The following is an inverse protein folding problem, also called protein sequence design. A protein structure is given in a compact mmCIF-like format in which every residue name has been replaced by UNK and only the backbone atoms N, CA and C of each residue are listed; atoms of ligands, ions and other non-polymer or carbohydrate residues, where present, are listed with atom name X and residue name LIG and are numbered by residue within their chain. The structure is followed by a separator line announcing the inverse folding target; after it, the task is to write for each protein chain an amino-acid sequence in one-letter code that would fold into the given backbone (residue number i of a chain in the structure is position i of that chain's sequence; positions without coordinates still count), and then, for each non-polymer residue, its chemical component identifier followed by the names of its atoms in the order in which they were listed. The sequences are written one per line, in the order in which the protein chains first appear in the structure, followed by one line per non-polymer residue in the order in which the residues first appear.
data_IF_130367622696
#
_entry.id   IF_130367622696
#
_cell.length_a   1.000
_cell.length_b   1.000
_cell.length_c   1.000
_cell.angle_alpha   90.00
_cell.angle_beta   90.00
_cell.angle_gamma   90.00
#
_symmetry.space_group_name_H-M   'P 1'
#
loop_
_entity.id
_entity.type
_entity.pdbx_description
1 polymer ?
#
# COMPACT_ATOMS: atom_id res chain seq x y z
N UNK A 1 17.04 27.95 -0.12
CA UNK A 1 16.68 26.08 0.13
C UNK A 1 16.73 26.50 -1.73
N UNK A 2 17.51 25.01 -2.11
CA UNK A 2 17.07 24.86 -3.69
C UNK A 2 15.96 23.27 -3.96
N UNK A 3 14.92 23.60 -4.60
CA UNK A 3 13.79 22.16 -5.23
C UNK A 3 14.50 21.48 -5.12
N UNK A 4 14.44 20.22 -5.15
CA UNK A 4 15.11 18.95 -5.29
C UNK A 4 13.72 18.32 -6.01
N UNK A 5 14.50 17.11 -6.38
CA UNK A 5 13.55 15.83 -6.81
C UNK A 5 14.13 14.82 -6.10
N UNK A 6 13.31 14.03 -5.07
CA UNK A 6 13.11 12.58 -4.55
C UNK A 6 12.41 11.84 -5.20
N UNK A 7 12.82 10.45 -5.42
CA UNK A 7 12.30 9.06 -5.54
C UNK A 7 11.72 7.65 -4.62
N UNK A 8 10.58 7.45 -4.52
CA UNK A 8 10.79 6.69 -2.87
C UNK A 8 11.13 5.49 -3.95
N UNK A 9 11.95 4.35 -3.29
CA UNK A 9 12.45 3.56 -3.85
C UNK A 9 11.39 2.50 -4.46
N UNK A 10 10.72 2.03 -3.01
CA UNK A 10 9.37 1.23 -2.77
C UNK A 10 8.09 1.62 -3.78
N UNK A 11 7.33 2.75 -4.00
CA UNK A 11 6.20 2.71 -5.37
C UNK A 11 6.93 3.91 -6.16
N UNK A 12 8.33 3.91 -6.46
CA UNK A 12 8.44 4.78 -7.45
C UNK A 12 8.09 6.21 -8.10
N UNK A 13 7.29 7.08 -6.68
CA UNK A 13 6.70 7.98 -7.18
C UNK A 13 7.01 9.03 -6.97
N UNK A 14 7.69 10.40 -8.04
CA UNK A 14 8.53 11.13 -7.14
C UNK A 14 8.31 12.24 -6.50
N UNK A 15 8.27 13.03 -4.96
CA UNK A 15 8.04 13.94 -4.52
C UNK A 15 9.39 14.97 -4.69
N UNK A 16 8.67 16.46 -4.64
CA UNK A 16 9.46 17.75 -5.14
C UNK A 16 9.06 18.16 -3.58
N UNK A 17 10.57 18.91 -3.25
CA UNK A 17 10.41 19.32 -2.08
C UNK A 17 12.05 19.79 -2.08
N UNK A 18 12.57 21.13 -0.49
CA UNK A 18 13.75 21.72 -0.24
C UNK A 18 14.53 20.33 0.31
N UNK A 19 14.29 19.04 1.13
CA UNK A 19 14.58 17.72 1.72
C UNK A 19 13.42 16.72 1.32
N UNK A 20 13.96 15.24 1.07
CA UNK A 20 13.50 14.56 1.45
C UNK A 20 12.02 14.35 3.08
N UNK A 21 10.99 14.31 2.62
CA UNK A 21 9.93 13.99 3.71
C UNK A 21 10.33 12.75 4.37
N UNK A 22 10.00 12.60 5.80
CA UNK A 22 10.61 11.54 6.66
C UNK A 22 9.56 10.03 6.50
N UNK A 23 8.32 10.11 5.38
CA UNK A 23 7.73 9.27 4.91
C UNK A 23 7.43 9.96 3.52
N UNK A 24 7.00 8.22 2.83
CA UNK A 24 6.81 8.57 1.41
C UNK A 24 4.83 9.25 1.41
N UNK A 25 4.25 10.19 1.16
CA UNK A 25 3.68 10.89 1.06
C UNK A 25 2.34 9.55 0.23
N UNK A 26 2.43 9.25 -1.02
CA UNK A 26 2.26 8.27 -1.84
C UNK A 26 2.14 6.62 -0.85
N UNK A 27 3.17 5.93 -0.88
CA UNK A 27 2.80 4.27 0.13
C UNK A 27 3.09 4.16 1.37
N UNK A 28 3.67 5.57 2.34
CA UNK A 28 3.68 5.35 3.74
C UNK A 28 5.22 4.68 4.05
N UNK A 29 6.03 4.26 3.01
CA UNK A 29 7.25 4.03 3.25
C UNK A 29 8.15 4.89 3.61
N UNK A 30 9.27 4.73 4.76
CA UNK A 30 10.10 5.61 5.76
C UNK A 30 11.06 6.22 4.98
N UNK A 31 11.07 7.87 5.57
CA UNK A 31 12.08 8.39 4.78
C UNK A 31 13.70 8.28 3.92
N UNK A 32 14.17 6.84 4.54
CA UNK A 32 15.29 6.15 4.70
C UNK A 32 14.96 5.29 2.63
N UNK A 33 14.23 5.30 2.53
CA UNK A 33 13.73 4.57 1.34
C UNK A 33 13.16 5.74 -0.02
N UNK A 34 13.60 7.02 0.67
CA UNK A 34 13.84 8.36 -0.30
C UNK A 34 14.91 9.25 -1.01
N UNK A 35 15.23 8.26 -2.15
CA UNK A 35 16.38 9.17 -2.69
C UNK A 35 16.38 10.03 -3.60
N UNK A 36 17.36 10.66 -3.84
CA UNK A 36 17.86 11.51 -4.73
C UNK A 36 17.81 10.99 -6.27
N UNK A 37 16.85 11.63 -6.93
CA UNK A 37 16.27 10.85 -8.46
C UNK A 37 17.37 10.40 -9.27
N UNK A 38 18.67 10.95 -9.13
CA UNK A 38 19.99 10.58 -9.82
C UNK A 38 19.95 9.26 -9.35
N UNK A 39 19.91 8.61 -7.95
CA UNK A 39 20.54 7.32 -7.46
C UNK A 39 19.27 6.54 -7.84
N UNK A 40 18.26 6.82 -8.33
CA UNK A 40 16.65 5.52 -8.25
C UNK A 40 17.01 4.68 -8.87
N UNK A 41 16.50 3.46 -8.88
CA UNK A 41 16.73 2.51 -9.94
C UNK A 41 15.15 1.81 -9.21
N UNK A 42 14.00 0.79 -10.41
CA UNK A 42 13.42 0.76 -10.38
C UNK A 42 12.97 -0.95 -9.59
N UNK A 43 12.16 -1.55 -8.19
CA UNK A 43 12.23 -2.37 -8.13
C UNK A 43 11.53 -3.35 -8.55
N UNK A 44 10.81 -2.66 -9.96
CA UNK A 44 10.36 -3.93 -10.86
C UNK A 44 11.18 -3.89 -12.07
N UNK A 45 10.08 -4.81 -13.24
CA UNK A 45 10.81 -4.94 -14.43
C UNK A 45 11.65 -6.13 -14.43
N UNK A 46 12.31 -6.96 -13.69
CA UNK A 46 12.62 -8.01 -13.93
C UNK A 46 12.03 -9.51 -13.85
N UNK A 47 12.45 -9.88 -14.22
CA UNK A 47 11.64 -11.62 -14.17
C UNK A 47 11.47 -12.46 -12.62
N UNK A 48 10.43 -12.54 -12.47
CA UNK A 48 10.29 -13.08 -10.92
C UNK A 48 10.08 -14.49 -10.78
N UNK A 49 10.36 -15.40 -9.58
CA UNK A 49 9.97 -16.51 -9.16
C UNK A 49 8.72 -17.09 -9.63
N UNK A 50 8.39 -18.04 -9.40
CA UNK A 50 6.84 -18.68 -9.32
C UNK A 50 5.82 -17.87 -8.01
N UNK A 51 7.09 -18.03 -6.92
CA UNK A 51 6.69 -18.37 -5.67
C UNK A 51 6.52 -16.91 -5.01
N UNK A 52 7.24 -16.02 -5.92
CA UNK A 52 6.99 -14.16 -5.94
C UNK A 52 5.51 -13.85 -6.61
N UNK A 53 5.00 -14.42 -7.80
CA UNK A 53 3.84 -14.17 -8.69
C UNK A 53 2.84 -14.35 -7.95
N UNK A 54 2.68 -15.67 -7.11
CA UNK A 54 1.41 -16.42 -6.33
C UNK A 54 1.84 -15.10 -5.00
N UNK A 55 2.77 -14.78 -4.51
CA UNK A 55 2.41 -14.01 -3.16
C UNK A 55 1.67 -12.38 -3.44
N UNK A 56 2.42 -11.81 -4.71
CA UNK A 56 2.15 -11.22 -5.42
C UNK A 56 0.58 -10.71 -5.61
N UNK A 57 0.23 -11.71 -6.59
CA UNK A 57 -1.36 -11.89 -6.82
C UNK A 57 -2.21 -12.03 -5.67
N UNK A 58 -1.76 -12.91 -4.43
CA UNK A 58 -2.59 -12.83 -3.29
C UNK A 58 -2.44 -11.63 -2.67
N UNK A 59 -1.25 -10.52 -2.89
CA UNK A 59 -1.33 -9.05 -2.05
C UNK A 59 -2.05 -8.51 -2.71
N UNK A 60 -2.37 -8.65 -4.25
CA UNK A 60 -3.07 -7.69 -5.25
C UNK A 60 -4.34 -7.53 -4.64
N UNK A 61 -5.19 -9.06 -4.34
CA UNK A 61 -6.27 -9.14 -3.78
C UNK A 61 -6.38 -8.58 -2.47
N UNK A 62 -6.01 -8.72 -1.38
CA UNK A 62 -5.95 -7.28 -0.44
C UNK A 62 -5.99 -6.32 -0.68
N UNK A 63 -4.92 -5.85 -1.84
CA UNK A 63 -4.65 -4.21 -1.80
C UNK A 63 -6.12 -4.03 -2.20
N UNK A 64 -6.47 -4.57 -3.12
CA UNK A 64 -7.46 -4.11 -4.12
C UNK A 64 -8.66 -3.79 -3.00
N UNK A 65 -9.32 -4.62 -2.45
CA UNK A 65 -10.44 -4.90 -1.15
C UNK A 65 -10.04 -3.86 -0.18
N UNK A 66 -8.83 -3.50 0.50
CA UNK A 66 -8.97 -2.92 1.10
C UNK A 66 -8.78 -0.97 0.35
N UNK A 67 -8.34 -1.21 -0.43
CA UNK A 67 -8.59 0.11 -1.49
C UNK A 67 -10.04 0.54 -1.19
N UNK A 68 -11.23 -0.40 -1.93
CA UNK A 68 -12.67 -0.38 -1.86
C UNK A 68 -13.00 -0.34 -0.63
N UNK A 69 -12.54 -0.84 0.35
CA UNK A 69 -12.99 -0.81 1.37
C UNK A 69 -13.11 0.52 1.93
N UNK A 70 -12.04 1.09 2.38
CA UNK A 70 -11.10 2.24 2.47
C UNK A 70 -12.49 3.34 1.79
N UNK A 71 -12.04 3.32 0.65
CA UNK A 71 -12.89 4.35 -0.21
C UNK A 71 -14.09 4.49 0.06
N UNK A 72 -15.10 3.52 0.58
CA UNK A 72 -16.45 2.88 0.21
C UNK A 72 -16.88 3.74 2.25
N UNK A 73 -16.21 3.59 2.63
CA UNK A 73 -16.09 3.74 4.43
C UNK A 73 -15.81 5.70 4.59
N UNK A 74 -14.85 6.34 3.53
CA UNK A 74 -14.77 7.40 3.47
C UNK A 74 -15.47 8.35 2.61
N UNK A 75 -16.30 7.75 2.17
CA UNK A 75 -18.14 8.24 1.53
C UNK A 75 -18.48 8.38 2.47
N UNK A 76 -18.70 7.44 3.46
CA UNK A 76 -20.48 6.98 4.52
C UNK A 76 -20.40 8.12 5.31
N UNK A 77 -21.54 8.55 5.54
CA UNK A 77 -21.89 9.72 6.55
C UNK A 77 -21.21 9.60 7.82
N UNK A 78 -21.18 10.70 8.13
CA UNK A 78 -20.08 10.19 9.75
C UNK A 78 -18.75 11.51 9.89
N UNK A 79 -18.26 11.62 10.76
CA UNK A 79 -16.75 12.83 11.09
C UNK A 79 -16.31 13.18 10.04
N UNK A 80 -15.83 14.54 9.73
CA UNK A 80 -14.73 14.30 8.51
C UNK A 80 -13.72 13.91 8.44
N UNK A 81 -12.72 13.98 9.91
CA UNK A 81 -11.66 13.50 10.27
C UNK A 81 -11.53 12.44 10.14
N UNK A 82 -12.70 11.37 10.49
CA UNK A 82 -12.95 9.73 10.07
C UNK A 82 -12.83 9.47 8.89
N UNK A 83 -13.40 10.20 7.87
CA UNK A 83 -13.79 10.09 6.25
C UNK A 83 -11.88 10.65 5.80
N UNK A 84 -11.48 11.83 5.79
CA UNK A 84 -10.58 11.94 5.47
C UNK A 84 -9.17 10.70 5.56
N UNK A 85 -9.25 10.38 6.69
CA UNK A 85 -8.11 8.97 7.12
C UNK A 85 -8.24 8.01 6.12
N UNK A 86 -9.47 7.39 5.97
CA UNK A 86 -10.45 6.55 5.10
C UNK A 86 -9.85 6.80 4.02
N UNK A 87 -10.46 7.61 3.34
CA UNK A 87 -9.51 8.65 1.86
C UNK A 87 -8.20 8.46 1.79
N UNK A 88 -7.02 8.79 2.48
CA UNK A 88 -5.75 8.67 3.04
C UNK A 88 -5.15 6.51 2.33
N UNK A 89 -5.79 6.49 3.67
CA UNK A 89 -5.82 4.85 3.68
C UNK A 89 -6.01 4.23 2.18
N UNK A 90 -7.37 4.44 1.77
CA UNK A 90 -7.72 4.03 0.30
C UNK A 90 -7.03 4.48 -0.79
N UNK A 91 -6.16 5.92 -0.85
CA UNK A 91 -5.07 6.22 -1.67
C UNK A 91 -4.13 5.37 -1.62
N UNK A 92 -3.63 5.34 -0.36
CA UNK A 92 -1.81 4.10 -0.11
C UNK A 92 -2.24 2.71 -0.15
N UNK A 93 -3.52 2.22 -0.31
CA UNK A 93 -3.57 0.63 -0.59
C UNK A 93 -3.32 0.68 -2.09
N UNK A 94 -4.15 1.89 -2.73
CA UNK A 94 -4.02 1.78 -4.04
C UNK A 94 -3.12 1.69 -4.74
N UNK A 95 -1.78 2.42 -4.38
CA UNK A 95 -0.47 3.07 -4.50
C UNK A 95 0.09 1.24 -4.41
N UNK A 96 -0.02 0.53 -3.30
CA UNK A 96 0.70 -0.54 -3.01
C UNK A 96 0.52 -1.92 -4.19
N UNK A 97 -1.30 -1.56 -4.52
CA UNK A 97 -1.68 -2.48 -5.46
C UNK A 97 -1.17 -2.00 -6.93
N UNK A 98 -0.76 -0.51 -7.30
CA UNK A 98 -0.20 -0.34 -8.58
C UNK A 98 1.72 -0.82 -8.93
N UNK A 99 1.74 -0.54 -7.29
CA UNK A 99 3.64 -1.25 -7.32
C UNK A 99 3.24 -3.18 -7.63
N UNK A 100 2.89 -3.43 -7.29
CA UNK A 100 2.47 -5.10 -7.04
C UNK A 100 1.83 -5.69 -8.54
N UNK A 101 1.04 -4.64 -9.29
CA UNK A 101 0.98 -4.87 -10.85
C UNK A 101 2.06 -4.47 -11.38
N UNK A 102 2.89 -3.54 -11.36
CA UNK A 102 4.19 -3.28 -11.94
C UNK A 102 5.15 -4.40 -12.04
N UNK A 103 5.47 -5.24 -10.93
CA UNK A 103 6.00 -6.23 -10.72
C UNK A 103 5.45 -7.21 -11.26
N UNK A 104 4.16 -7.52 -11.15
CA UNK A 104 3.83 -8.34 -12.28
C UNK A 104 3.36 -8.18 -13.77
N UNK A 105 4.14 -7.21 -13.90
CA UNK A 105 3.70 -6.56 -15.77
C UNK A 105 2.34 -6.48 -16.17
N UNK A 106 1.61 -6.69 -15.37
CA UNK A 106 0.07 -6.43 -15.29
C UNK A 106 -0.60 -5.11 -15.63
N UNK A 107 -1.82 -5.12 -16.21
CA UNK A 107 -2.90 -4.00 -16.35
C UNK A 107 -3.38 -3.60 -14.99
N UNK A 108 -3.12 -2.33 -14.45
CA UNK A 108 -3.97 -2.15 -12.93
C UNK A 108 -5.87 -2.95 -13.30
N UNK A 109 -6.01 -3.52 -12.17
CA UNK A 109 -7.82 -3.82 -12.16
C UNK A 109 -8.35 -2.73 -12.14
N UNK A 110 -10.16 -2.64 -12.64
CA UNK A 110 -11.02 -2.19 -12.49
C UNK A 110 -11.26 -2.34 -11.11
N UNK A 111 -10.77 -1.94 -9.89
CA UNK A 111 -11.40 -1.77 -8.57
C UNK A 111 -12.89 -1.31 -8.10
N UNK A 112 -13.55 -1.05 -9.14
CA UNK A 112 -15.29 -0.43 -9.08
C UNK A 112 -15.67 -2.12 -9.42
N UNK A 113 -15.12 -2.66 -10.40
CA UNK A 113 -15.33 -4.05 -11.15
C UNK A 113 -15.78 -5.04 -10.59
N UNK A 114 -14.63 -4.96 -9.24
CA UNK A 114 -13.88 -5.93 -8.51
C UNK A 114 -14.78 -5.60 -6.80
N UNK A 115 -15.65 -5.05 -6.79
CA UNK A 115 -16.08 -4.33 -5.18
C UNK A 115 -16.86 -5.44 -4.99
N UNK A 116 -16.91 -6.38 -3.61
CA UNK A 116 -18.06 -6.80 -3.34
C UNK A 116 -18.44 -6.35 -1.80
N UNK A 117 -19.61 -7.23 -1.69
CA UNK A 117 -20.05 -7.31 -0.27
C UNK A 117 -19.27 -6.88 1.03
N UNK A 118 -18.00 -7.63 0.94
CA UNK A 118 -16.72 -7.16 2.15
C UNK A 118 -16.61 -5.81 2.19
N UNK A 119 -16.54 -5.49 0.96
CA UNK A 119 -15.65 -4.10 0.79
C UNK A 119 -17.13 -2.54 1.37
N UNK A 120 -18.32 -2.94 1.65
CA UNK A 120 -19.07 -2.09 2.13
C UNK A 120 -18.90 -1.47 3.51
N UNK A 121 -19.05 -0.32 3.30
CA UNK A 121 -19.22 0.63 5.24
C UNK A 121 -19.83 -0.29 5.95
N UNK A 122 -19.65 -0.36 7.29
CA UNK A 122 -20.15 -1.06 8.45
C UNK A 122 -20.98 -0.02 8.96
N UNK A 123 -21.91 -0.11 9.72
CA UNK A 123 -23.17 0.87 10.14
C UNK A 123 -22.31 1.74 11.22
N UNK A 124 -21.59 1.60 11.64
CA UNK A 124 -20.66 2.54 12.28
C UNK A 124 -18.90 2.64 12.77
N UNK A 125 -18.68 3.75 13.16
CA UNK A 125 -17.02 3.95 13.16
C UNK A 125 -16.60 2.76 13.71
N UNK A 126 -17.00 2.42 14.92
CA UNK A 126 -16.47 1.58 15.79
C UNK A 126 -16.07 0.16 14.78
N UNK A 127 -17.17 -0.18 14.06
CA UNK A 127 -17.25 -1.68 12.98
C UNK A 127 -16.45 -1.22 11.86
N UNK A 128 -16.20 -0.20 11.26
CA UNK A 128 -15.81 0.47 10.26
C UNK A 128 -14.07 -0.05 10.77
N UNK A 129 -13.60 0.51 11.98
CA UNK A 129 -12.33 0.64 12.29
C UNK A 129 -11.97 -0.57 12.65
N UNK A 130 -12.87 -1.82 13.36
CA UNK A 130 -12.48 -3.04 13.60
C UNK A 130 -12.43 -3.82 12.19
N UNK A 131 -12.67 -3.38 11.27
CA UNK A 131 -12.56 -4.05 9.84
C UNK A 131 -11.48 -3.80 9.65
N UNK A 132 -10.91 -2.65 9.66
CA UNK A 132 -9.89 -1.81 9.24
C UNK A 132 -8.76 -2.98 9.75
N UNK A 133 -8.88 -2.75 11.40
CA UNK A 133 -7.57 -3.76 12.14
C UNK A 133 -7.54 -5.11 11.34
N UNK A 134 -8.56 -5.61 11.47
CA UNK A 134 -8.54 -7.21 10.96
C UNK A 134 -8.41 -7.25 9.59
N UNK A 135 -8.21 -5.97 8.78
CA UNK A 135 -7.57 -6.05 7.05
C UNK A 135 -6.20 -6.22 7.67
N UNK A 136 -5.67 -5.57 8.29
CA UNK A 136 -4.54 -4.72 7.99
C UNK A 136 -3.87 -6.04 8.84
N UNK A 137 -3.97 -6.83 9.54
CA UNK A 137 -3.61 -7.75 10.23
C UNK A 137 -3.54 -9.37 9.14
N UNK A 138 -4.71 -8.90 8.39
CA UNK A 138 -4.92 -10.17 7.27
C UNK A 138 -3.51 -9.56 6.19
N UNK A 139 -3.38 -8.50 5.93
CA UNK A 139 -2.13 -8.22 5.11
C UNK A 139 -0.92 -7.97 5.29
N UNK A 140 -0.56 -7.64 7.03
CA UNK A 140 0.81 -7.92 7.54
C UNK A 140 0.88 -9.42 7.53
N UNK A 141 0.28 -10.53 7.67
CA UNK A 141 0.18 -11.65 8.01
C UNK A 141 0.82 -12.36 6.46
N UNK A 142 0.31 -12.28 5.40
CA UNK A 142 0.25 -12.53 4.33
C UNK A 142 1.56 -12.03 3.80
N UNK A 143 1.97 -10.89 4.35
CA UNK A 143 3.39 -10.04 3.75
C UNK A 143 4.64 -10.49 4.67
N UNK A 144 4.28 -11.21 5.90
CA UNK A 144 5.29 -12.06 6.32
C UNK A 144 5.77 -13.29 5.73
N UNK A 145 4.52 -14.16 5.50
CA UNK A 145 4.57 -15.18 4.91
C UNK A 145 5.33 -15.05 3.61
N UNK A 146 4.63 -13.82 2.53
CA UNK A 146 5.42 -13.62 1.42
C UNK A 146 7.48 -13.16 1.49
N UNK A 147 7.34 -12.57 2.56
CA UNK A 147 8.88 -12.37 3.06
C UNK A 147 9.88 -13.40 3.32
N UNK A 148 8.73 -14.45 4.10
CA UNK A 148 9.45 -15.85 4.36
C UNK A 148 9.72 -16.86 3.37
N UNK A 149 9.11 -16.88 2.03
CA UNK A 149 9.07 -17.90 1.19
C UNK A 149 9.65 -17.26 0.26
N UNK A 150 9.26 -15.91 -0.46
CA UNK A 150 10.35 -15.43 -1.70
C UNK A 150 11.70 -15.51 -1.63
N UNK A 151 12.76 -15.36 -2.68
CA UNK A 151 14.08 -15.41 -2.70
C UNK A 151 14.39 -13.79 -3.46
N UNK A 152 13.43 -13.99 -4.43
CA UNK A 152 13.85 -12.58 -5.06
C UNK A 152 13.85 -11.25 -4.11
N UNK A 153 15.00 -10.53 -4.50
CA UNK A 153 15.54 -9.77 -3.09
C UNK A 153 14.83 -8.42 -3.19
N UNK A 154 14.21 -7.75 -5.15
CA UNK A 154 13.50 -6.94 -4.88
C UNK A 154 11.58 -7.09 -4.26
N UNK A 155 11.39 -8.29 -4.69
CA UNK A 155 10.24 -8.47 -3.70
C UNK A 155 9.98 -9.24 -2.29
N UNK A 156 11.21 -9.03 -1.95
CA UNK A 156 11.44 -9.54 -0.73
C UNK A 156 11.55 -8.21 0.11
N UNK A 157 12.54 -6.98 -0.45
CA UNK A 157 12.26 -5.96 0.53
C UNK A 157 10.98 -4.88 0.20
N UNK A 158 10.27 -5.56 -1.17
CA UNK A 158 8.85 -4.38 -0.95
C UNK A 158 7.97 -5.06 0.12
N UNK A 159 8.02 -6.21 0.32
CA UNK A 159 7.28 -6.77 1.31
C UNK A 159 7.51 -7.04 2.77
N UNK A 160 9.42 -6.64 2.68
CA UNK A 160 9.17 -6.40 4.06
C UNK A 160 9.25 -4.77 4.27
N UNK A 161 8.84 -3.85 3.47
CA UNK A 161 8.36 -2.52 3.71
C UNK A 161 6.51 -2.59 4.01
N UNK A 162 6.04 -3.35 3.46
CA UNK A 162 5.07 -3.44 3.24
C UNK A 162 4.44 -3.62 4.96
N UNK A 163 4.89 -4.62 5.52
CA UNK A 163 4.37 -5.06 7.05
C UNK A 163 5.22 -4.27 8.01
N UNK A 164 6.09 -2.95 7.62
CA UNK A 164 6.14 -1.50 8.49
C UNK A 164 5.20 -0.89 8.24
N UNK A 165 4.85 -0.33 6.74
CA UNK A 165 3.66 0.22 6.36
C UNK A 165 2.55 0.03 7.29
N UNK A 166 1.85 -0.74 6.49
CA UNK A 166 0.89 -2.01 7.35
C UNK A 166 0.68 -2.25 8.94
N UNK A 167 2.00 -1.95 9.93
CA UNK A 167 1.94 -1.48 11.13
C UNK A 167 1.97 -0.56 11.41
N UNK A 168 2.43 0.60 10.52
CA UNK A 168 2.03 2.02 11.40
C UNK A 168 0.08 2.46 10.43
N UNK A 169 -0.49 1.83 9.68
CA UNK A 169 -1.38 1.72 10.01
C UNK A 169 -2.76 1.18 10.94
N UNK A 170 -2.22 0.28 11.24
CA UNK A 170 -2.97 -1.11 11.82
C UNK A 170 -3.06 -0.17 13.72
N UNK A 171 -1.88 0.74 14.29
CA UNK A 171 -1.61 1.62 15.21
C UNK A 171 -2.92 3.13 14.87
N UNK A 172 -3.63 3.17 14.14
CA UNK A 172 -5.13 3.88 13.56
C UNK A 172 -6.11 3.59 14.08
N UNK A 173 -6.15 2.09 14.21
CA UNK A 173 -7.32 1.37 14.61
C UNK A 173 -7.54 0.89 15.74
N UNK A 174 -6.49 1.47 16.60
CA UNK A 174 -6.58 0.81 17.99
C UNK A 174 -7.23 1.98 19.32
#
# INVERSE_FOLDING_TARGET
MKYQQYICEICGEPYLGVGAPSRCPFCGAFGVRIVEAEKWEPLWGGEISEAARTHLEAALQLEVGNTNFYRNVSKAPGVVQDQKMFKALSKIEREHAEVIVRFLGAAMPDFESLETEADKARETIEENLAESHARETRAINAYKLAFSEVEDEKVKLFFGELIKIESDHLSLSE
#
